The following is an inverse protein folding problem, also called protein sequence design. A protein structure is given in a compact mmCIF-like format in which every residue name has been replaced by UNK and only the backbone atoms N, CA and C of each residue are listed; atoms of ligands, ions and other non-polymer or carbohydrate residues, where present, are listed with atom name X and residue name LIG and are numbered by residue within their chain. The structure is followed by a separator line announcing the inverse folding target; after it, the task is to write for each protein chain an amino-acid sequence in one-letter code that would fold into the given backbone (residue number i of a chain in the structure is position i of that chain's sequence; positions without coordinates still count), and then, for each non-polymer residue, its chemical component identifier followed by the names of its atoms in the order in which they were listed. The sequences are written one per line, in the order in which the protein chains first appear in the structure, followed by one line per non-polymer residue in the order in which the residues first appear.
data_IF_182342739834
#
_entry.id   IF_182342739834
#
_cell.length_a   1.000
_cell.length_b   1.000
_cell.length_c   1.000
_cell.angle_alpha   90.00
_cell.angle_beta   90.00
_cell.angle_gamma   90.00
#
_symmetry.space_group_name_H-M   'P 1'
#
loop_
_entity.id
_entity.type
_entity.pdbx_description
1 polymer ?
#
# COMPACT_ATOMS: atom_id res chain seq x y z
N UNK A 1 -85.41 39.03 4.15
CA UNK A 1 -84.02 39.48 3.37
C UNK A 1 -83.14 39.57 4.81
N UNK A 2 -82.28 38.93 4.37
CA UNK A 2 -81.44 38.65 5.74
C UNK A 2 -79.90 38.12 4.96
N UNK A 3 -79.36 39.05 4.70
CA UNK A 3 -77.76 38.97 4.43
C UNK A 3 -77.24 38.33 5.07
N UNK A 4 -76.59 36.55 4.61
CA UNK A 4 -75.61 36.39 5.28
C UNK A 4 -74.40 36.56 4.75
N UNK A 5 -73.30 37.27 5.90
CA UNK A 5 -72.05 37.50 5.79
C UNK A 5 -71.31 35.97 6.13
N UNK A 6 -70.24 35.49 5.09
CA UNK A 6 -69.70 34.64 5.21
C UNK A 6 -68.11 34.82 5.56
N UNK A 7 -67.70 34.62 7.01
CA UNK A 7 -65.94 34.99 7.07
C UNK A 7 -65.49 33.79 6.75
N UNK A 8 -64.43 34.38 5.57
CA UNK A 8 -63.52 33.26 5.48
C UNK A 8 -62.45 33.42 6.47
N UNK A 9 -61.78 32.20 6.83
CA UNK A 9 -60.85 32.28 8.36
C UNK A 9 -59.88 31.85 7.29
N UNK A 10 -58.85 32.42 7.41
CA UNK A 10 -57.25 32.41 6.95
C UNK A 10 -56.90 31.66 7.60
N UNK A 11 -56.66 29.90 6.99
CA UNK A 11 -56.28 29.11 7.92
C UNK A 11 -54.18 29.25 8.12
N UNK A 12 -53.92 30.07 8.96
CA UNK A 12 -52.40 29.92 8.68
C UNK A 12 -51.48 28.82 8.79
N UNK A 13 -51.70 28.43 7.63
CA UNK A 13 -49.75 27.06 7.94
C UNK A 13 -48.86 27.38 7.56
N UNK A 14 -48.30 27.04 9.17
CA UNK A 14 -47.40 27.40 9.50
C UNK A 14 -45.80 26.70 8.46
N UNK A 15 -44.95 27.48 8.61
CA UNK A 15 -43.94 26.64 7.35
C UNK A 15 -42.38 26.13 8.74
N UNK A 16 -43.01 24.84 9.27
CA UNK A 16 -42.28 24.83 10.01
C UNK A 16 -41.89 23.50 9.96
N UNK A 17 -41.94 22.86 9.00
CA UNK A 17 -41.72 21.42 8.44
C UNK A 17 -40.76 21.32 7.63
N UNK A 18 -40.40 22.25 6.92
CA UNK A 18 -39.40 22.08 5.39
C UNK A 18 -37.98 22.33 5.96
N UNK A 19 -37.88 22.17 7.38
CA UNK A 19 -36.57 22.32 7.79
C UNK A 19 -35.44 21.55 8.48
N UNK A 20 -36.06 20.41 8.56
CA UNK A 20 -35.57 19.30 9.72
C UNK A 20 -35.00 18.14 8.38
N UNK A 21 -35.23 18.27 7.06
CA UNK A 21 -34.80 17.04 5.83
C UNK A 21 -33.62 17.38 5.33
N UNK A 22 -33.16 18.63 5.87
CA UNK A 22 -31.97 18.63 5.26
C UNK A 22 -30.50 18.88 5.92
N UNK A 23 -30.63 18.13 7.08
CA UNK A 23 -29.41 17.83 8.04
C UNK A 23 -28.74 16.50 8.05
N UNK A 24 -30.00 15.30 6.93
CA UNK A 24 -29.67 14.31 7.19
C UNK A 24 -28.59 13.50 6.18
N UNK A 25 -28.76 14.80 5.00
CA UNK A 25 -27.38 14.27 3.84
C UNK A 25 -26.04 14.82 4.39
N UNK A 26 -26.15 14.83 5.56
CA UNK A 26 -24.60 14.71 6.07
C UNK A 26 -23.44 13.06 5.58
N UNK A 27 -23.24 13.51 4.42
CA UNK A 27 -22.66 11.94 3.75
C UNK A 27 -21.68 11.71 4.93
N UNK A 28 -22.25 9.97 5.38
CA UNK A 28 -21.06 9.07 6.18
C UNK A 28 -19.84 9.11 4.85
N UNK A 29 -18.85 9.93 4.67
CA UNK A 29 -17.68 9.94 4.37
C UNK A 29 -17.37 8.44 5.04
N UNK A 30 -17.72 7.60 4.31
CA UNK A 30 -16.92 5.92 4.36
C UNK A 30 -15.33 6.34 3.99
N UNK A 31 -14.20 6.65 5.32
CA UNK A 31 -13.44 6.44 5.23
C UNK A 31 -12.88 4.93 4.10
N UNK A 32 -13.10 4.74 3.29
CA UNK A 32 -12.82 3.63 2.70
C UNK A 32 -11.53 3.49 2.55
N UNK A 33 -10.33 3.25 2.97
CA UNK A 33 -8.95 3.07 3.16
C UNK A 33 -8.69 2.80 1.62
N UNK A 34 -7.97 3.62 1.07
CA UNK A 34 -7.72 3.06 -0.38
C UNK A 34 -6.41 2.12 -0.22
N UNK A 35 -6.67 1.18 -1.28
CA UNK A 35 -5.90 0.25 -1.77
C UNK A 35 -4.03 0.41 -1.60
N UNK A 36 -3.74 1.82 -1.70
CA UNK A 36 -2.83 2.13 -2.04
C UNK A 36 -2.12 2.36 -0.39
N UNK A 37 -3.27 2.82 0.44
CA UNK A 37 -2.96 3.11 1.91
C UNK A 37 -2.89 1.38 2.91
N UNK A 38 -3.21 0.68 2.49
CA UNK A 38 -3.01 -0.95 2.23
C UNK A 38 -1.71 -1.16 2.32
N UNK A 39 -1.19 -0.70 0.98
CA UNK A 39 -0.49 -1.35 0.25
C UNK A 39 0.90 -0.43 0.79
N UNK A 40 0.96 0.72 1.40
CA UNK A 40 1.75 1.65 2.11
C UNK A 40 2.05 0.75 3.09
N UNK A 41 0.93 0.29 3.31
CA UNK A 41 1.03 -0.28 5.35
C UNK A 41 1.83 -1.32 4.92
N UNK A 42 1.59 -2.16 4.50
CA UNK A 42 2.30 -3.66 4.05
C UNK A 42 3.37 -3.25 3.65
N UNK A 43 3.91 -2.67 2.76
CA UNK A 43 5.63 -1.75 2.36
C UNK A 43 6.34 -1.80 3.22
N UNK A 44 5.76 -0.42 4.34
CA UNK A 44 6.48 -0.32 5.76
C UNK A 44 6.80 -1.45 6.48
N UNK A 45 5.76 -2.39 6.79
CA UNK A 45 5.99 -3.62 7.56
C UNK A 45 7.11 -4.32 6.99
N UNK A 46 6.78 -4.93 5.92
CA UNK A 46 7.91 -6.03 5.25
C UNK A 46 9.18 -4.80 5.76
N UNK A 47 9.25 -3.70 5.26
CA UNK A 47 11.03 -3.42 5.65
C UNK A 47 11.05 -4.05 7.43
N UNK A 48 10.34 -3.76 8.01
CA UNK A 48 10.66 -4.33 9.19
C UNK A 48 10.96 -5.37 9.67
N UNK A 49 10.15 -6.34 9.08
CA UNK A 49 9.74 -7.77 9.18
C UNK A 49 11.18 -8.65 8.22
N UNK A 50 11.42 -8.02 7.73
CA UNK A 50 12.73 -9.08 7.01
C UNK A 50 14.29 -8.22 7.56
N UNK A 51 15.15 -9.33 7.53
CA UNK A 51 16.42 -9.04 8.30
C UNK A 51 17.42 -9.16 6.64
N UNK A 52 18.37 -7.77 6.56
CA UNK A 52 19.29 -7.82 5.93
C UNK A 52 20.54 -8.29 6.03
N UNK A 53 21.35 -8.91 5.53
CA UNK A 53 22.45 -9.63 6.27
C UNK A 53 23.56 -8.21 5.80
N UNK A 54 24.74 -7.84 6.90
CA UNK A 54 25.60 -7.51 6.56
C UNK A 54 26.08 -7.29 5.51
N UNK A 55 26.36 -5.80 5.45
CA UNK A 55 27.11 -5.05 3.51
C UNK A 55 25.79 -4.95 3.08
N UNK A 56 24.68 -5.36 3.46
CA UNK A 56 23.02 -5.17 2.41
C UNK A 56 23.34 -3.44 2.46
N UNK A 57 24.41 -2.26 3.38
CA UNK A 57 24.50 -0.97 3.22
C UNK A 57 25.83 -0.77 3.14
N UNK A 58 25.95 0.40 2.35
CA UNK A 58 27.11 0.94 2.13
C UNK A 58 28.24 1.85 3.23
N UNK A 59 27.11 2.35 4.56
CA UNK A 59 28.09 2.34 6.00
C UNK A 59 26.43 2.58 6.83
N UNK A 60 27.12 2.16 7.78
CA UNK A 60 26.24 2.49 9.33
C UNK A 60 24.88 3.26 9.42
N UNK A 61 25.47 4.36 8.27
CA UNK A 61 23.92 5.74 8.52
C UNK A 61 23.41 5.49 7.13
N UNK A 62 24.42 4.69 5.95
CA UNK A 62 23.10 5.09 4.68
C UNK A 62 21.92 4.79 4.72
N UNK A 63 20.78 4.99 4.08
CA UNK A 63 19.47 5.11 4.37
C UNK A 63 18.79 3.76 3.57
N UNK A 64 17.69 3.59 4.45
CA UNK A 64 16.90 2.17 3.22
C UNK A 64 16.54 2.79 2.09
N UNK A 65 16.80 2.22 1.16
CA UNK A 65 16.16 2.86 0.18
C UNK A 65 14.79 2.03 -0.67
N UNK A 66 14.04 2.62 -0.59
CA UNK A 66 13.08 1.75 -1.65
C UNK A 66 12.66 2.06 -2.87
N UNK A 67 12.47 1.60 -4.11
CA UNK A 67 12.94 1.65 -5.34
C UNK A 67 11.21 1.04 -5.95
N UNK A 68 10.46 1.99 -6.73
CA UNK A 68 9.71 1.94 -7.37
C UNK A 68 9.34 2.04 -8.57
N UNK A 69 8.85 0.44 -9.18
CA UNK A 69 9.24 1.00 -10.53
C UNK A 69 7.44 0.71 -11.16
N UNK A 70 7.06 1.76 -12.32
CA UNK A 70 5.68 1.36 -12.71
C UNK A 70 4.61 2.25 -11.73
N UNK A 71 4.60 2.75 -10.56
CA UNK A 71 4.21 2.72 -9.79
C UNK A 71 4.23 5.01 -9.06
N UNK A 72 4.78 5.92 -9.72
CA UNK A 72 5.00 6.82 -9.11
C UNK A 72 4.25 7.31 -8.32
N UNK A 73 2.95 7.14 -8.63
CA UNK A 73 1.80 7.75 -7.37
C UNK A 73 1.84 7.07 -6.20
N UNK A 74 2.39 5.47 -6.35
CA UNK A 74 2.20 5.15 -4.71
C UNK A 74 4.04 5.36 -4.00
N UNK A 75 4.75 5.66 -4.92
CA UNK A 75 6.17 6.26 -4.03
C UNK A 75 6.06 7.51 -3.69
N UNK A 76 4.91 8.37 -4.06
CA UNK A 76 5.09 9.54 -3.21
C UNK A 76 4.04 9.33 -1.99
N UNK A 77 3.50 8.72 -2.34
CA UNK A 77 2.52 8.50 -1.06
C UNK A 77 3.34 7.72 0.17
N UNK A 78 3.52 6.36 -0.56
CA UNK A 78 4.55 5.90 0.61
C UNK A 78 5.71 6.90 1.10
N UNK A 79 6.74 8.18 0.39
CA UNK A 79 7.24 8.83 1.02
C UNK A 79 6.36 9.96 2.15
N UNK A 80 5.35 10.48 2.05
CA UNK A 80 4.63 10.81 3.07
C UNK A 80 4.18 10.47 3.84
N UNK A 81 3.78 8.66 4.18
CA UNK A 81 3.84 8.09 5.37
C UNK A 81 4.80 7.76 5.66
N UNK A 82 6.15 7.62 5.56
CA UNK A 82 7.22 7.47 5.97
C UNK A 82 8.12 8.38 6.43
N UNK A 83 7.69 9.39 6.46
CA UNK A 83 8.37 11.27 6.77
C UNK A 83 8.34 11.27 8.64
N UNK A 84 10.07 11.12 8.71
CA UNK A 84 10.17 11.12 10.00
C UNK A 84 9.94 9.65 10.38
N UNK A 85 9.94 8.87 9.85
CA UNK A 85 9.87 7.05 10.54
C UNK A 85 11.58 6.59 10.12
N UNK A 86 11.76 6.04 10.53
CA UNK A 86 13.07 4.70 9.98
C UNK A 86 12.66 3.28 10.30
N UNK A 87 13.90 2.60 9.99
CA UNK A 87 13.71 0.77 9.76
C UNK A 87 15.45 0.79 10.77
N UNK A 88 15.55 0.08 11.62
CA UNK A 88 16.25 -0.06 12.27
C UNK A 88 17.50 0.84 11.85
N UNK A 89 16.88 1.97 12.32
CA UNK A 89 17.59 3.22 12.75
C UNK A 89 18.26 4.03 11.92
N UNK A 90 17.36 3.45 10.59
CA UNK A 90 17.91 4.32 9.10
C UNK A 90 16.83 5.31 8.38
N UNK A 91 16.63 6.27 8.18
CA UNK A 91 15.83 6.89 7.23
C UNK A 91 15.51 6.48 6.26
N UNK A 92 14.23 6.62 5.64
CA UNK A 92 13.66 6.45 4.44
C UNK A 92 14.48 7.49 3.29
N UNK A 93 14.45 6.38 2.07
CA UNK A 93 15.32 7.30 0.52
C UNK A 93 14.59 6.60 0.03
N UNK A 94 13.39 7.06 -1.01
CA UNK A 94 12.25 6.82 -1.66
C UNK A 94 12.53 7.19 -3.13
N UNK A 95 12.84 6.02 -4.36
CA UNK A 95 13.39 6.45 -5.46
C UNK A 95 12.08 5.88 -6.60
N UNK A 96 11.52 7.00 -7.79
CA UNK A 96 11.10 6.09 -8.39
C UNK A 96 12.35 5.77 -9.79
N UNK A 97 12.00 4.41 -10.26
CA UNK A 97 13.16 3.43 -11.36
C UNK A 97 12.19 3.92 -12.45
N UNK A 98 13.27 4.71 -13.06
CA UNK A 98 12.76 4.96 -14.55
C UNK A 98 13.11 3.25 -15.57
N UNK A 99 14.23 2.94 -15.11
CA UNK A 99 14.93 1.58 -15.69
C UNK A 99 15.14 0.53 -14.31
N UNK A 100 15.39 -0.46 -14.85
CA UNK A 100 16.23 -1.38 -14.28
C UNK A 100 17.48 -1.69 -12.93
N UNK A 101 18.50 -0.76 -13.45
CA UNK A 101 19.93 -0.52 -12.86
C UNK A 101 19.80 -0.10 -11.62
N UNK A 102 18.82 1.05 -11.64
CA UNK A 102 18.79 1.23 -9.74
C UNK A 102 18.23 0.48 -8.99
N UNK A 103 17.44 -0.45 -9.09
CA UNK A 103 16.93 -1.87 -8.50
C UNK A 103 18.23 -2.16 -7.40
N UNK A 104 19.13 -2.52 -8.22
CA UNK A 104 20.56 -2.94 -7.28
C UNK A 104 21.05 -2.21 -6.04
N UNK A 105 20.44 -0.97 -6.18
CA UNK A 105 21.42 -0.18 -4.95
C UNK A 105 20.46 0.56 -3.93
N UNK A 106 18.93 -0.42 -4.15
CA UNK A 106 17.55 -0.35 -3.06
C UNK A 106 17.78 -1.53 -1.98
N UNK A 107 17.41 -1.79 -1.06
CA UNK A 107 16.70 -2.75 0.03
C UNK A 107 15.57 -3.52 -0.23
N UNK A 108 14.77 -2.40 -1.04
CA UNK A 108 13.57 -3.25 -1.06
C UNK A 108 12.80 -2.64 -2.71
N UNK A 109 12.54 -3.28 -3.60
CA UNK A 109 12.20 -2.85 -4.94
C UNK A 109 10.31 -3.39 -4.93
N UNK A 110 9.60 -2.12 -5.34
CA UNK A 110 8.17 -2.89 -5.46
C UNK A 110 8.09 -2.08 -6.97
N UNK A 111 7.22 -3.47 -7.60
CA UNK A 111 7.09 -3.80 -9.09
C UNK A 111 5.73 -3.37 -9.28
N UNK A 112 4.89 -2.74 -9.45
CA UNK A 112 3.73 -2.45 -10.27
C UNK A 112 3.22 -3.49 -11.44
N UNK A 113 2.10 -3.47 -11.70
CA UNK A 113 1.34 -4.68 -12.78
C UNK A 113 2.04 -4.56 -14.26
N UNK A 114 2.20 -3.29 -14.67
CA UNK A 114 2.75 -2.78 -16.08
C UNK A 114 4.57 -3.04 -16.11
N UNK A 115 5.24 -3.10 -14.82
CA UNK A 115 6.57 -3.15 -14.49
C UNK A 115 7.35 -3.84 -15.49
N UNK A 116 8.37 -4.04 -15.69
CA UNK A 116 9.63 -4.95 -16.32
C UNK A 116 9.97 -5.80 -15.38
N UNK A 117 8.59 -6.75 -14.81
CA UNK A 117 8.88 -7.80 -13.51
C UNK A 117 10.30 -8.47 -13.88
N UNK A 118 10.66 -9.14 -15.44
CA UNK A 118 11.51 -10.33 -15.57
C UNK A 118 12.69 -9.48 -15.50
N UNK A 119 12.92 -8.40 -16.38
CA UNK A 119 14.18 -7.42 -16.10
C UNK A 119 14.61 -7.16 -14.55
N UNK A 120 14.02 -6.63 -13.74
CA UNK A 120 14.22 -6.39 -12.25
C UNK A 120 14.37 -7.48 -11.62
N UNK A 121 13.71 -8.50 -11.91
CA UNK A 121 13.98 -9.75 -10.90
C UNK A 121 15.25 -10.27 -11.80
N UNK A 122 15.79 -10.40 -12.68
CA UNK A 122 17.10 -11.11 -13.74
C UNK A 122 18.14 -9.49 -12.97
N UNK A 123 17.78 -8.58 -12.70
CA UNK A 123 19.27 -7.32 -12.18
C UNK A 123 19.38 -7.63 -10.80
N UNK A 124 18.51 -7.80 -9.96
CA UNK A 124 18.47 -8.05 -8.96
C UNK A 124 18.69 -9.62 -8.25
N UNK A 125 19.16 -10.71 -8.94
CA UNK A 125 18.78 -11.97 -8.61
C UNK A 125 20.37 -12.58 -8.07
N UNK A 126 20.34 -13.27 -6.79
CA UNK A 126 21.06 -13.21 -5.35
C UNK A 126 22.06 -11.90 -4.80
N UNK A 127 21.12 -10.94 -4.92
CA UNK A 127 21.57 -9.68 -4.27
C UNK A 127 20.38 -9.53 -2.96
N UNK A 128 20.94 -8.75 -1.74
CA UNK A 128 19.61 -8.76 -0.86
C UNK A 128 19.03 -7.78 -1.09
N UNK A 129 18.14 -7.75 -2.11
CA UNK A 129 16.97 -7.34 -2.17
C UNK A 129 15.51 -7.59 -2.36
N UNK A 130 15.21 -7.09 -1.58
CA UNK A 130 13.61 -7.61 -1.51
C UNK A 130 12.95 -6.90 -2.41
N UNK A 131 12.06 -7.78 -3.30
CA UNK A 131 11.30 -7.55 -4.19
C UNK A 131 9.77 -7.68 -4.16
N UNK A 132 8.82 -7.19 -4.00
CA UNK A 132 7.04 -6.89 -4.00
C UNK A 132 6.42 -6.48 -5.05
N UNK A 133 5.60 -7.24 -5.14
CA UNK A 133 4.90 -7.30 -6.89
C UNK A 133 3.51 -7.19 -6.50
N UNK A 134 2.43 -7.23 -7.51
CA UNK A 134 1.13 -7.33 -7.64
C UNK A 134 1.35 -8.68 -8.74
N UNK A 135 -0.12 -9.54 -7.84
CA UNK A 135 -0.84 -10.71 -8.46
C UNK A 135 0.01 -12.04 -8.20
N UNK A 136 -0.63 -13.18 -8.86
CA UNK A 136 0.15 -14.62 -8.29
C UNK A 136 0.94 -14.37 -9.34
N UNK A 137 0.96 -14.54 -10.86
CA UNK A 137 2.20 -13.91 -11.90
C UNK A 137 3.49 -13.70 -11.08
N UNK A 138 3.70 -12.89 -10.42
CA UNK A 138 4.52 -12.21 -9.77
C UNK A 138 5.83 -13.21 -8.88
N UNK A 139 4.58 -14.21 -8.24
CA UNK A 139 5.54 -15.30 -7.97
C UNK A 139 6.23 -16.22 -8.28
N UNK A 140 5.00 -16.74 -9.33
CA UNK A 140 5.59 -17.87 -10.14
C UNK A 140 6.63 -17.42 -11.51
N UNK A 141 6.99 -15.44 -11.40
CA UNK A 141 7.68 -15.12 -12.13
C UNK A 141 9.39 -15.38 -11.37
N UNK A 142 9.19 -15.77 -9.63
CA UNK A 142 10.17 -15.97 -8.74
C UNK A 142 10.46 -14.56 -7.99
N UNK A 143 9.36 -13.78 -8.03
CA UNK A 143 9.14 -13.17 -7.10
C UNK A 143 8.99 -13.44 -5.47
N UNK A 144 9.27 -12.47 -4.67
CA UNK A 144 9.68 -12.55 -3.14
C UNK A 144 8.26 -12.32 -2.81
N UNK A 145 7.37 -11.42 -2.55
CA UNK A 145 6.10 -10.94 -2.25
C UNK A 145 5.37 -10.72 -2.99
N UNK A 146 4.32 -11.52 -2.88
CA UNK A 146 2.70 -11.06 -3.96
C UNK A 146 1.75 -10.39 -3.03
N UNK A 147 1.22 -8.87 -3.41
CA UNK A 147 0.34 -8.33 -3.12
C UNK A 147 -1.31 -8.84 -4.01
N UNK A 148 -1.97 -9.42 -3.48
CA UNK A 148 -3.32 -9.61 -4.33
C UNK A 148 -4.27 -9.38 -3.35
N UNK A 149 -5.65 -9.58 -4.16
CA UNK A 149 -7.31 -9.22 -3.39
C UNK A 149 -7.80 -10.53 -3.17
N UNK A 150 -8.11 -10.63 -1.91
CA UNK A 150 -9.07 -11.34 -1.60
C UNK A 150 -9.80 -10.68 -1.30
N UNK A 151 -11.57 -10.83 -2.30
CA UNK A 151 -12.68 -10.05 -1.90
C UNK A 151 -12.59 -8.48 -1.92
N UNK A 152 -12.67 -7.80 -1.23
CA UNK A 152 -12.49 -6.77 -0.34
C UNK A 152 -11.23 -5.65 0.10
N UNK A 153 -10.27 -7.34 0.47
CA UNK A 153 -8.94 -7.29 1.40
C UNK A 153 -7.94 -7.42 0.43
N UNK A 154 -6.77 -6.33 0.79
CA UNK A 154 -5.66 -6.67 0.17
C UNK A 154 -4.77 -8.10 1.12
N UNK A 155 -4.07 -8.95 0.73
CA UNK A 155 -3.61 -9.98 1.24
C UNK A 155 -2.18 -10.15 0.62
N UNK A 156 -1.14 -11.03 0.97
CA UNK A 156 0.27 -11.07 0.65
C UNK A 156 0.33 -12.51 0.85
N UNK A 157 0.68 -12.97 -0.11
CA UNK A 157 1.38 -14.51 -0.46
C UNK A 157 3.14 -14.05 -0.54
N UNK A 158 3.84 -15.18 0.07
CA UNK A 158 5.28 -15.20 0.14
C UNK A 158 6.18 -16.13 -0.14
N UNK A 159 7.25 -16.15 -1.09
CA UNK A 159 7.92 -16.98 -1.33
C UNK A 159 8.94 -17.09 -0.63
N UNK A 160 9.13 -17.92 0.43
CA UNK A 160 11.02 -18.06 1.17
C UNK A 160 11.71 -18.34 0.71
N UNK A 161 11.63 -19.06 -0.33
CA UNK A 161 13.11 -19.79 -0.84
C UNK A 161 13.52 -18.39 -1.85
N UNK A 162 13.10 -17.62 -2.47
CA UNK A 162 13.24 -16.42 -3.35
C UNK A 162 14.01 -15.62 -2.16
N UNK A 163 12.92 -15.61 -1.08
CA UNK A 163 13.99 -14.43 -0.45
C UNK A 163 15.15 -14.97 0.54
N UNK A 164 15.23 -16.04 0.59
CA UNK A 164 16.37 -16.86 1.35
C UNK A 164 17.62 -17.31 0.25
N UNK A 165 17.55 -17.21 -1.28
CA UNK A 165 18.55 -16.98 -1.84
C UNK A 165 18.79 -15.70 -2.51
N UNK A 166 18.50 -14.52 -1.85
CA UNK A 166 18.59 -13.39 -1.69
C UNK A 166 19.54 -12.98 -0.58
N UNK A 167 19.71 -14.02 0.25
CA UNK A 167 20.41 -14.12 1.62
C UNK A 167 19.84 -12.99 2.22
N UNK A 168 18.07 -12.75 2.49
CA UNK A 168 17.19 -12.69 3.31
C UNK A 168 16.36 -13.38 3.95
N UNK A 169 16.54 -12.83 5.48
CA UNK A 169 15.73 -13.60 6.65
C UNK A 169 14.26 -12.82 6.45
N UNK A 170 13.34 -13.87 6.55
CA UNK A 170 12.00 -13.70 6.63
C UNK A 170 11.51 -13.77 8.20
N UNK A 171 11.65 -12.49 9.33
CA UNK A 171 11.59 -12.44 9.87
C UNK A 171 9.78 -13.43 10.29
N UNK A 172 9.48 -14.32 11.78
CA UNK A 172 8.49 -14.99 11.70
C UNK A 172 6.53 -13.92 11.69
N UNK A 173 6.91 -13.21 11.81
CA UNK A 173 5.86 -11.95 11.70
C UNK A 173 5.10 -12.00 10.43
N UNK A 174 6.07 -11.98 9.46
CA UNK A 174 5.89 -11.99 8.12
C UNK A 174 5.36 -12.97 7.66
N UNK A 175 5.74 -14.34 8.00
CA UNK A 175 5.33 -15.51 7.75
C UNK A 175 3.93 -16.16 8.03
N UNK A 176 4.28 -15.40 9.57
CA UNK A 176 2.36 -15.85 10.05
C UNK A 176 1.17 -14.84 9.57
N UNK A 177 1.73 -13.80 8.84
CA UNK A 177 0.62 -12.54 8.39
C UNK A 177 0.64 -13.12 7.14
N UNK A 178 0.93 -13.54 6.17
CA UNK A 178 1.15 -14.22 4.91
C UNK A 178 -0.20 -14.88 4.84
N UNK A 179 -0.89 -14.55 3.62
CA UNK A 179 -1.90 -15.45 3.67
C UNK A 179 -1.98 -17.37 3.03
N UNK A 180 -0.38 -16.95 2.45
CA UNK A 180 -0.40 -18.32 1.80
C UNK A 180 1.93 -18.42 2.17
N UNK A 181 2.12 -19.44 1.88
CA UNK A 181 3.96 -18.87 2.15
C UNK A 181 4.08 -20.75 1.01
N UNK A 182 4.05 -19.84 -0.35
CA UNK A 182 4.49 -21.14 -1.14
C UNK A 182 5.84 -20.96 -1.62
N UNK A 183 6.38 -22.09 -1.97
CA UNK A 183 7.63 -22.00 -2.87
C UNK A 183 8.36 -22.60 -1.52
N UNK A 184 9.48 -23.75 -2.00
CA UNK A 184 10.41 -24.67 -1.69
C UNK A 184 11.07 -25.46 -2.50
#
# INVERSE_FOLDING_TARGET
MDTVYIQRTAGWFKPALALIICLAAGGIQSFAQSQDDVTVAFLYNFARFIEWPPGSFTSGEAPFTVGFVGRPALAEKFARAVQGKNVGGREFNIRNLDDVSGATACQMVFIGEEGQTSAVLAAINGKPVLCVGEGEAFLAAGGMIALSRAGARLVFDVNPGAITAATLSPGEKLTKAARSVKGG
#
